data_IF_295002592699
#
_entry.id   IF_295002592699
#
_cell.length_a   1.000
_cell.length_b   1.000
_cell.length_c   1.000
_cell.angle_alpha   90.00
_cell.angle_beta   90.00
_cell.angle_gamma   90.00
#
_symmetry.space_group_name_H-M   'P 1'
#
loop_
_entity.id
_entity.type
_entity.pdbx_description
1 polymer ?
#
# COMPACT_ATOMS: atom_id res chain seq x y z
N UNK A 1 -22.82 6.11 -62.13
CA UNK A 1 -22.84 5.28 -61.23
C UNK A 1 -21.55 4.72 -60.06
N UNK A 2 -21.74 5.74 -59.17
CA UNK A 2 -20.53 5.20 -58.11
C UNK A 2 -20.83 4.30 -57.40
N UNK A 3 -20.49 3.18 -57.05
CA UNK A 3 -20.39 2.71 -55.81
C UNK A 3 -19.78 2.90 -54.72
N UNK A 4 -20.32 3.49 -53.38
CA UNK A 4 -19.73 3.57 -52.55
C UNK A 4 -19.57 2.18 -51.64
N UNK A 5 -18.10 1.76 -52.03
CA UNK A 5 -17.80 0.80 -50.64
C UNK A 5 -17.41 1.11 -49.35
N UNK A 6 -18.61 1.31 -48.40
CA UNK A 6 -18.35 1.24 -47.30
C UNK A 6 -17.59 -0.01 -46.73
N UNK A 7 -16.03 -0.11 -46.62
CA UNK A 7 -15.41 -0.94 -45.77
C UNK A 7 -15.94 -0.46 -44.67
N UNK A 8 -16.73 -1.40 -44.07
CA UNK A 8 -17.09 -1.77 -42.54
C UNK A 8 -15.24 -2.06 -41.91
N UNK A 9 -14.73 -1.29 -41.00
CA UNK A 9 -13.68 -1.44 -40.25
C UNK A 9 -14.32 -2.60 -38.90
N UNK A 10 -14.60 -3.59 -39.13
CA UNK A 10 -14.91 -4.46 -38.08
C UNK A 10 -13.64 -4.46 -37.31
N UNK A 11 -13.17 -3.47 -36.41
CA UNK A 11 -12.48 -4.22 -35.35
C UNK A 11 -12.93 -5.53 -34.27
N UNK A 12 -12.27 -6.49 -34.91
CA UNK A 12 -11.56 -7.93 -34.48
C UNK A 12 -11.11 -7.35 -32.85
N UNK A 13 -12.22 -7.88 -32.10
CA UNK A 13 -11.63 -7.84 -30.71
C UNK A 13 -10.89 -8.78 -30.42
N UNK A 14 -9.70 -8.88 -30.59
CA UNK A 14 -9.04 -10.49 -30.11
C UNK A 14 -9.24 -10.35 -28.44
N UNK A 15 -9.81 -11.67 -27.86
CA UNK A 15 -10.07 -11.86 -27.01
C UNK A 15 -8.89 -13.00 -26.71
N UNK A 16 -7.91 -12.23 -26.06
CA UNK A 16 -7.01 -13.33 -25.73
C UNK A 16 -7.16 -14.24 -23.96
N UNK A 17 -7.15 -15.49 -24.50
CA UNK A 17 -7.76 -16.37 -23.04
C UNK A 17 -6.47 -16.84 -22.78
N UNK A 18 -6.04 -16.67 -21.31
CA UNK A 18 -4.81 -17.35 -20.79
C UNK A 18 -5.25 -17.77 -19.49
N UNK A 19 -4.40 -19.52 -19.35
CA UNK A 19 -4.77 -19.49 -18.28
C UNK A 19 -3.64 -19.54 -16.89
N UNK A 20 -4.18 -19.36 -15.91
CA UNK A 20 -3.49 -18.63 -14.78
C UNK A 20 -3.46 -19.53 -14.15
N UNK A 21 -2.13 -20.11 -13.24
CA UNK A 21 -2.46 -21.08 -12.31
C UNK A 21 -1.79 -20.44 -11.40
N UNK A 22 -3.15 -20.56 -10.32
CA UNK A 22 -2.70 -19.90 -9.16
C UNK A 22 -2.39 -20.81 -7.75
N UNK A 23 -1.19 -21.11 -7.52
CA UNK A 23 -0.83 -21.67 -6.48
C UNK A 23 -1.08 -21.48 -4.82
N UNK A 24 -1.45 -22.35 -4.03
CA UNK A 24 -1.64 -21.85 -2.42
C UNK A 24 -0.48 -21.86 -2.24
N UNK A 25 -0.70 -20.46 -1.31
CA UNK A 25 0.57 -20.28 -1.00
C UNK A 25 0.19 -20.01 1.02
N UNK A 26 0.97 -20.84 1.57
CA UNK A 26 0.67 -20.68 3.21
C UNK A 26 1.71 -19.37 3.74
N UNK A 27 1.53 -18.44 3.61
CA UNK A 27 1.89 -16.79 4.38
C UNK A 27 2.12 -17.48 5.46
N UNK A 28 1.51 -18.55 6.96
CA UNK A 28 1.95 -18.36 8.01
C UNK A 28 0.54 -17.83 8.76
N UNK A 29 1.18 -18.07 10.15
CA UNK A 29 0.20 -17.01 11.46
C UNK A 29 1.02 -15.62 12.21
N UNK A 30 -0.11 -14.59 12.54
CA UNK A 30 0.80 -13.44 13.31
C UNK A 30 -0.65 -13.39 14.56
N UNK A 31 0.32 -14.01 15.62
CA UNK A 31 -0.85 -13.65 17.20
C UNK A 31 0.20 -12.39 17.73
N UNK A 32 -0.59 -11.97 18.18
CA UNK A 32 -0.31 -10.27 19.02
C UNK A 32 -0.97 -10.23 20.06
N UNK A 33 -0.63 -9.79 21.25
CA UNK A 33 -1.13 -9.30 22.81
C UNK A 33 -1.47 -7.76 22.21
N UNK A 34 -2.44 -7.40 22.10
CA UNK A 34 -2.78 -5.46 22.68
C UNK A 34 -3.44 -5.51 24.00
N UNK A 35 -2.53 -4.54 24.72
CA UNK A 35 -3.38 -4.45 26.17
C UNK A 35 -4.48 -3.20 26.19
N UNK A 36 -4.05 -2.21 25.17
CA UNK A 36 -5.36 -1.42 25.15
C UNK A 36 -6.57 -1.92 24.53
N UNK A 37 -7.63 -2.25 25.49
CA UNK A 37 -9.13 -3.33 24.84
C UNK A 37 -9.32 -2.28 23.87
N UNK A 38 -9.36 -0.98 24.08
CA UNK A 38 -10.38 0.04 23.21
C UNK A 38 -9.43 -0.54 21.93
N UNK A 39 -8.72 -1.12 21.34
CA UNK A 39 -8.49 -0.64 20.44
C UNK A 39 -8.61 -2.15 19.54
N UNK A 40 -8.90 -3.27 20.27
CA UNK A 40 -9.35 -4.63 20.33
C UNK A 40 -10.61 -4.75 20.12
N UNK A 41 -11.39 -4.11 21.45
CA UNK A 41 -12.90 -4.28 20.84
C UNK A 41 -13.29 -2.93 21.63
N UNK A 42 -13.42 -1.98 19.98
CA UNK A 42 -13.74 -0.56 20.50
C UNK A 42 -15.16 -0.03 20.89
N UNK A 43 -15.32 0.86 21.06
CA UNK A 43 -16.42 1.44 21.55
C UNK A 43 -17.76 1.45 20.08
N UNK A 44 -19.05 2.08 20.20
CA UNK A 44 -19.40 1.86 18.96
C UNK A 44 -19.24 3.28 18.30
N UNK A 45 -18.68 4.20 18.96
CA UNK A 45 -18.16 5.04 18.28
C UNK A 45 -17.21 5.20 17.70
N UNK A 46 -16.04 4.42 18.23
CA UNK A 46 -14.80 4.44 17.13
C UNK A 46 -15.03 3.20 15.87
N UNK A 47 -16.16 2.25 16.23
CA UNK A 47 -16.90 1.69 14.98
C UNK A 47 -16.76 2.32 14.21
N UNK A 48 -17.65 3.08 14.16
CA UNK A 48 -18.17 4.12 13.23
C UNK A 48 -17.01 5.58 12.97
N UNK A 49 -15.98 5.93 13.74
CA UNK A 49 -14.47 6.56 12.83
C UNK A 49 -14.33 5.25 12.20
N UNK A 50 -13.92 4.16 12.55
CA UNK A 50 -13.09 3.17 11.87
C UNK A 50 -13.51 3.27 10.46
N UNK A 51 -14.91 3.17 10.29
CA UNK A 51 -15.76 2.55 8.72
C UNK A 51 -15.40 3.93 8.28
N UNK A 52 -15.44 5.18 8.99
CA UNK A 52 -15.40 6.62 7.92
C UNK A 52 -14.16 6.92 7.12
N UNK A 53 -13.02 6.24 8.24
CA UNK A 53 -11.73 6.09 8.02
C UNK A 53 -11.56 5.47 6.57
N UNK A 54 -12.02 3.76 6.54
CA UNK A 54 -11.85 3.30 5.58
C UNK A 54 -12.57 3.42 4.69
N UNK A 55 -14.10 3.95 4.58
CA UNK A 55 -14.48 4.96 3.76
C UNK A 55 -13.89 5.49 2.67
N UNK A 56 -13.26 6.82 3.53
CA UNK A 56 -11.97 7.98 3.00
C UNK A 56 -10.95 7.54 2.28
N UNK A 57 -10.41 6.17 3.16
CA UNK A 57 -9.18 5.83 2.06
C UNK A 57 -9.57 5.26 1.18
N UNK A 58 -10.25 4.28 1.02
CA UNK A 58 -11.36 3.63 -0.22
C UNK A 58 -11.59 4.99 -1.22
N UNK A 59 -12.09 6.10 -1.00
CA UNK A 59 -12.33 7.41 -1.55
C UNK A 59 -11.17 7.70 -2.19
N UNK A 60 -10.06 7.68 -1.36
CA UNK A 60 -8.96 8.33 -1.96
C UNK A 60 -8.24 7.29 -3.28
N UNK A 61 -8.22 6.07 -2.36
CA UNK A 61 -7.81 5.15 -3.71
C UNK A 61 -8.14 4.69 -5.32
N UNK A 62 -9.40 5.34 -5.31
CA UNK A 62 -10.62 5.10 -6.15
C UNK A 62 -10.21 6.45 -7.35
N UNK A 63 -9.88 7.09 -7.10
CA UNK A 63 -9.67 8.53 -7.35
C UNK A 63 -8.45 7.96 -9.12
N UNK A 64 -9.14 8.78 -10.11
CA UNK A 64 -7.76 8.72 -10.95
C UNK A 64 -6.56 9.09 -11.17
N UNK A 65 -5.84 8.70 -10.75
CA UNK A 65 -4.40 9.50 -10.85
C UNK A 65 -4.05 10.71 -12.42
N UNK A 66 -4.22 11.46 -12.45
CA UNK A 66 -3.60 12.54 -13.82
C UNK A 66 -2.11 11.93 -13.59
N UNK A 67 -1.30 11.13 -12.89
CA UNK A 67 -0.24 11.38 -13.03
C UNK A 67 0.39 10.20 -13.75
N UNK A 68 1.88 10.07 -14.13
CA UNK A 68 2.09 8.57 -14.86
C UNK A 68 3.28 8.33 -13.90
N UNK A 69 3.73 7.18 -13.75
CA UNK A 69 4.09 6.26 -13.00
C UNK A 69 5.49 6.08 -13.71
N UNK A 70 6.71 7.22 -13.54
CA UNK A 70 7.93 7.09 -14.42
C UNK A 70 8.70 5.73 -13.72
N UNK A 71 8.75 5.06 -13.08
CA UNK A 71 9.44 4.49 -12.41
C UNK A 71 8.85 3.26 -11.40
N UNK A 72 8.93 2.17 -11.38
CA UNK A 72 8.40 0.83 -10.33
C UNK A 72 9.29 0.69 -9.58
N UNK A 73 10.95 0.98 -9.22
CA UNK A 73 11.74 0.38 -8.80
C UNK A 73 11.46 1.26 -7.27
N UNK A 74 11.37 0.83 -6.76
CA UNK A 74 10.96 1.36 -4.95
C UNK A 74 12.30 1.27 -4.10
N UNK A 75 12.15 2.16 -3.55
CA UNK A 75 13.15 2.56 -2.11
C UNK A 75 12.57 1.87 -1.50
N UNK A 76 13.27 1.19 -0.46
CA UNK A 76 13.03 0.50 0.85
C UNK A 76 12.69 2.01 1.75
N UNK A 77 11.32 1.90 2.43
CA UNK A 77 11.21 3.41 2.93
C UNK A 77 11.85 3.43 3.91
N UNK A 78 12.37 2.79 4.79
CA UNK A 78 12.72 2.63 6.29
C UNK A 78 14.21 1.68 6.22
N UNK A 79 15.12 1.62 6.54
CA UNK A 79 16.34 0.66 6.61
C UNK A 79 16.27 -0.53 7.88
N UNK A 80 15.01 -0.26 9.01
CA UNK A 80 14.64 -1.17 9.57
C UNK A 80 14.96 -3.06 8.92
N UNK A 81 14.55 -3.66 9.72
CA UNK A 81 13.99 -5.38 9.38
C UNK A 81 13.22 -5.48 9.14
N UNK A 82 12.49 -7.30 8.42
CA UNK A 82 11.39 -7.09 8.15
C UNK A 82 10.56 -7.69 9.41
N UNK A 83 9.90 -7.14 10.07
CA UNK A 83 9.25 -7.70 11.83
C UNK A 83 8.04 -8.65 11.32
N UNK A 84 6.88 -7.73 9.98
CA UNK A 84 5.66 -8.98 9.63
C UNK A 84 5.86 -8.62 8.16
N UNK A 85 5.49 -9.92 7.65
CA UNK A 85 5.48 -10.02 6.32
C UNK A 85 4.14 -10.34 5.91
N UNK A 86 3.52 -9.66 4.61
CA UNK A 86 2.71 -9.47 3.72
C UNK A 86 1.76 -11.20 3.38
N UNK A 87 0.27 -11.28 4.29
CA UNK A 87 -0.60 -12.45 3.54
C UNK A 87 -0.82 -13.05 4.82
N UNK A 88 0.30 -13.03 6.04
CA UNK A 88 -0.11 -13.50 7.18
C UNK A 88 -1.60 -13.68 7.53
N UNK A 89 -1.81 -14.63 8.04
CA UNK A 89 -3.07 -14.96 8.99
C UNK A 89 -2.77 -14.09 10.10
N UNK A 90 -3.76 -12.91 10.76
CA UNK A 90 -3.71 -12.03 11.75
C UNK A 90 -4.70 -12.71 12.87
N UNK A 91 -4.38 -12.97 14.02
CA UNK A 91 -4.87 -13.19 15.80
C UNK A 91 -4.34 -12.03 16.48
N UNK A 92 -5.53 -11.28 16.89
CA UNK A 92 -4.99 -10.37 17.99
C UNK A 92 -6.39 -10.53 19.23
N UNK A 93 -5.54 -10.65 20.55
CA UNK A 93 -5.95 -11.29 21.67
C UNK A 93 -7.09 -12.75 21.53
N UNK A 94 -6.08 -13.25 20.43
CA UNK A 94 -6.21 -14.69 19.96
C UNK A 94 -7.81 -14.77 19.21
N UNK A 95 -8.27 -13.71 19.08
CA UNK A 95 -9.48 -13.45 18.13
C UNK A 95 -8.82 -13.00 16.89
N UNK A 96 -9.75 -13.68 15.59
CA UNK A 96 -9.37 -13.70 14.16
C UNK A 96 -9.62 -12.01 14.00
N UNK A 97 -8.37 -12.09 13.11
CA UNK A 97 -8.90 -10.40 12.49
C UNK A 97 -8.60 -10.65 11.12
N UNK A 98 -8.58 -9.34 10.04
CA UNK A 98 -8.08 -9.55 8.14
C UNK A 98 -6.74 -10.22 8.43
N UNK A 99 -6.50 -10.65 7.48
CA UNK A 99 -5.23 -10.77 6.66
C UNK A 99 -3.82 -9.96 7.24
N UNK A 100 -2.97 -9.85 7.41
CA UNK A 100 -1.72 -8.49 7.33
C UNK A 100 -1.36 -8.13 5.72
N UNK A 101 -1.91 -7.30 5.20
CA UNK A 101 -1.87 -7.16 3.63
C UNK A 101 -0.80 -5.64 3.80
N UNK A 102 0.08 -5.77 4.29
CA UNK A 102 1.47 -4.79 4.35
C UNK A 102 2.77 -5.14 4.97
N UNK A 103 3.43 -4.79 4.67
CA UNK A 103 5.32 -5.17 5.51
C UNK A 103 5.25 -4.19 6.37
N UNK A 104 5.44 -4.91 7.69
CA UNK A 104 6.02 -4.21 8.81
C UNK A 104 7.80 -3.97 8.86
N UNK A 105 8.18 -3.12 8.98
CA UNK A 105 9.44 -2.64 8.52
C UNK A 105 9.81 -1.83 10.52
N UNK A 106 10.98 -2.34 11.44
CA UNK A 106 11.08 -2.12 12.48
C UNK A 106 11.92 -0.81 12.00
N UNK A 107 12.04 -0.27 13.42
CA UNK A 107 12.76 1.09 13.85
C UNK A 107 12.75 1.92 14.99
N UNK A 108 13.12 2.78 15.10
CA UNK A 108 12.67 3.24 16.50
C UNK A 108 11.95 4.47 16.57
N UNK A 109 11.48 5.04 17.58
CA UNK A 109 10.79 6.28 17.37
C UNK A 109 11.43 7.46 16.98
N UNK A 110 11.33 8.24 15.47
CA UNK A 110 12.04 9.20 15.10
C UNK A 110 12.80 8.68 13.93
N UNK A 111 13.11 7.51 13.57
CA UNK A 111 13.79 7.14 12.23
C UNK A 111 13.34 7.62 10.89
N UNK A 112 13.85 7.90 9.93
CA UNK A 112 13.08 9.29 8.85
C UNK A 112 12.67 7.33 7.94
N UNK A 113 11.38 8.27 7.65
CA UNK A 113 10.55 7.46 6.48
C UNK A 113 10.78 8.25 5.12
N UNK A 114 11.09 7.72 4.27
CA UNK A 114 11.51 8.32 3.43
C UNK A 114 10.29 7.69 1.52
N UNK A 115 10.15 8.59 1.10
CA UNK A 115 9.09 8.40 0.13
C UNK A 115 10.22 7.25 -1.25
N UNK A 116 8.97 5.95 -1.24
CA UNK A 116 10.16 4.54 -1.96
C UNK A 116 10.20 5.27 -3.56
N UNK A 117 9.22 6.10 -4.16
CA UNK A 117 9.14 6.92 -5.44
C UNK A 117 8.75 7.94 -5.41
N UNK A 118 8.69 9.24 -6.73
CA UNK A 118 8.32 10.51 -6.90
C UNK A 118 6.49 10.14 -6.72
N UNK A 119 6.00 11.23 -5.85
CA UNK A 119 4.45 10.94 -5.70
C UNK A 119 4.06 12.28 -5.34
N UNK A 120 2.81 12.37 -5.64
CA UNK A 120 1.87 13.79 -4.55
C UNK A 120 1.46 13.24 -3.20
N UNK A 121 1.45 13.66 -2.24
CA UNK A 121 0.67 13.40 -1.27
C UNK A 121 -1.12 13.85 -1.20
N UNK A 122 -1.97 12.66 -1.12
CA UNK A 122 -3.27 12.46 -1.29
C UNK A 122 -3.70 12.67 0.04
N UNK A 123 -3.52 11.90 1.27
CA UNK A 123 -4.24 11.95 2.46
C UNK A 123 -2.62 11.91 3.39
N UNK A 124 -3.22 13.00 4.53
CA UNK A 124 -3.05 12.74 5.70
C UNK A 124 -3.81 13.43 6.74
N UNK A 125 -3.68 12.29 7.66
CA UNK A 125 -4.57 11.95 8.69
C UNK A 125 -3.91 11.31 10.20
N UNK A 126 -5.22 11.23 11.28
CA UNK A 126 -4.84 10.64 11.88
C UNK A 126 -5.96 9.37 12.14
N UNK A 127 -5.73 7.96 11.77
CA UNK A 127 -6.83 6.97 11.62
C UNK A 127 -7.12 6.46 12.91
N UNK A 128 -8.08 5.72 13.53
CA UNK A 128 -7.90 5.40 14.99
C UNK A 128 -6.91 3.77 14.92
N UNK A 129 -7.02 3.01 13.75
CA UNK A 129 -6.24 1.76 14.23
C UNK A 129 -4.84 1.90 13.45
N UNK A 130 -4.28 2.88 12.46
CA UNK A 130 -3.41 3.76 11.71
C UNK A 130 -2.54 4.56 12.12
N UNK A 131 -2.79 5.23 13.38
CA UNK A 131 -2.52 6.18 14.00
C UNK A 131 -2.03 7.20 12.85
N UNK A 132 -1.58 8.22 13.13
CA UNK A 132 -0.63 9.16 11.94
C UNK A 132 -0.33 8.26 10.65
N UNK A 133 -0.93 9.00 9.77
CA UNK A 133 -1.32 7.75 8.32
C UNK A 133 -1.02 9.29 7.27
N UNK A 134 -0.08 8.52 6.01
CA UNK A 134 0.02 9.11 5.31
C UNK A 134 -0.40 8.30 3.91
N UNK A 135 -0.59 8.88 2.96
CA UNK A 135 -0.94 7.91 1.67
C UNK A 135 -0.46 9.27 0.08
N UNK A 136 0.89 8.40 -0.68
CA UNK A 136 1.20 9.01 -1.54
C UNK A 136 0.73 8.34 -2.84
N UNK A 137 0.54 9.23 -4.14
CA UNK A 137 -0.27 8.71 -5.36
C UNK A 137 0.83 8.75 -6.30
N UNK A 138 1.20 7.85 -6.57
CA UNK A 138 2.93 7.56 -7.60
C UNK A 138 2.78 7.62 -9.06
N UNK A 139 0.94 7.77 -9.41
CA UNK A 139 0.36 7.76 -10.68
C UNK A 139 0.50 6.55 -11.18
N UNK A 140 -0.18 6.22 -12.21
CA UNK A 140 -0.32 4.97 -12.92
C UNK A 140 -1.28 3.71 -12.11
N UNK A 141 -2.08 4.09 -11.24
CA UNK A 141 -2.74 3.36 -9.99
C UNK A 141 -2.16 3.10 -8.69
N UNK A 142 -0.71 3.76 -8.99
CA UNK A 142 0.07 3.18 -7.95
C UNK A 142 -0.10 4.17 -6.59
N UNK A 143 -0.23 3.32 -5.41
CA UNK A 143 -0.71 4.64 -4.01
C UNK A 143 0.34 3.06 -3.15
N UNK A 144 1.14 4.21 -2.33
CA UNK A 144 1.61 3.86 -1.07
C UNK A 144 1.08 4.21 0.39
N UNK A 145 1.10 3.55 1.26
CA UNK A 145 0.39 4.05 2.78
C UNK A 145 1.67 3.98 3.90
N UNK A 146 1.80 4.50 5.01
CA UNK A 146 2.43 4.74 6.38
C UNK A 146 1.21 4.87 7.04
N UNK A 147 2.05 3.74 8.41
CA UNK A 147 0.84 3.62 9.44
C UNK A 147 1.78 4.15 10.49
N UNK A 148 1.59 4.01 11.99
CA UNK A 148 2.01 4.17 12.91
C UNK A 148 3.16 5.38 12.88
N UNK A 149 2.61 6.57 12.57
CA UNK A 149 4.03 7.58 12.34
C UNK A 149 3.98 8.46 13.36
N UNK A 150 5.08 8.67 13.93
CA UNK A 150 5.64 9.91 14.83
C UNK A 150 5.06 10.53 14.66
N UNK A 151 5.56 11.21 13.78
CA UNK A 151 5.27 12.82 12.74
C UNK A 151 4.84 12.66 11.32
N UNK A 152 4.17 13.45 10.68
CA UNK A 152 4.09 13.80 9.24
C UNK A 152 5.14 14.76 8.56
N UNK A 153 5.75 15.09 7.99
CA UNK A 153 6.69 16.04 7.70
C UNK A 153 5.66 16.40 6.13
N UNK A 154 4.82 16.57 5.91
CA UNK A 154 4.29 16.86 4.58
C UNK A 154 3.24 17.13 4.83
N UNK A 155 2.66 17.68 3.31
CA UNK A 155 1.21 18.31 3.53
C UNK A 155 -0.04 17.73 2.48
N UNK A 156 -1.24 17.65 2.23
CA UNK A 156 -1.96 17.49 1.36
C UNK A 156 -1.73 18.16 0.01
N UNK A 157 -1.42 17.83 -1.06
CA UNK A 157 -1.08 18.38 -2.21
C UNK A 157 0.00 18.49 -2.51
N UNK A 158 1.42 18.30 -1.56
CA UNK A 158 2.58 18.33 -1.64
C UNK A 158 3.14 17.19 -3.02
N UNK A 159 4.05 17.15 -3.77
CA UNK A 159 4.79 16.47 -4.60
C UNK A 159 6.48 16.09 -3.61
N UNK A 160 6.14 14.64 -3.45
CA UNK A 160 7.69 14.67 -2.87
C UNK A 160 8.44 14.10 -3.86
N UNK A 161 9.90 13.86 -4.08
CA UNK A 161 10.44 12.83 -4.69
C UNK A 161 10.97 11.58 -4.62
N UNK A 162 11.89 10.89 -5.05
CA UNK A 162 11.66 9.39 -4.14
C UNK A 162 13.38 9.95 -3.43
N UNK A 163 13.31 8.91 -2.55
CA UNK A 163 14.09 9.26 -1.02
C UNK A 163 13.80 10.21 -0.18
N UNK A 164 12.82 11.35 -0.23
CA UNK A 164 12.45 12.38 0.01
C UNK A 164 12.13 11.83 1.51
N UNK A 165 12.27 12.55 2.62
CA UNK A 165 11.63 12.11 3.81
C UNK A 165 9.91 12.66 3.94
N UNK A 166 9.66 12.29 4.69
CA UNK A 166 7.59 12.38 4.26
C UNK A 166 7.21 12.19 5.91
N UNK A 167 7.98 11.54 6.65
CA UNK A 167 7.83 11.98 8.14
C UNK A 167 9.03 10.94 9.38
N UNK A 168 8.40 10.07 10.31
CA UNK A 168 9.11 9.30 10.97
C UNK A 168 8.62 7.87 11.84
N UNK A 169 8.97 6.93 11.86
CA UNK A 169 8.24 5.93 12.49
C UNK A 169 7.98 6.16 14.05
N UNK A 170 7.13 5.66 14.33
CA UNK A 170 6.19 5.97 15.90
C UNK A 170 5.34 4.61 15.84
N UNK A 171 4.79 5.09 17.15
CA UNK A 171 3.99 3.83 17.86
C UNK A 171 2.55 4.32 17.66
N UNK A 172 2.12 5.08 16.80
CA UNK A 172 1.00 5.60 17.40
C UNK A 172 -0.31 4.52 16.49
N UNK A 173 -1.87 4.56 17.03
CA UNK A 173 -2.92 3.65 16.61
C UNK A 173 -2.32 2.41 17.14
N UNK A 174 -3.02 1.38 16.69
CA UNK A 174 -3.03 -0.03 17.14
C UNK A 174 -1.51 -1.03 16.54
N UNK A 175 -0.25 -0.33 17.51
CA UNK A 175 0.46 -1.38 17.76
C UNK A 175 1.15 -2.16 18.92
N UNK A 176 1.98 -2.86 18.89
CA UNK A 176 2.97 -3.64 19.62
C UNK A 176 4.09 -2.61 20.49
N UNK A 177 4.57 -2.05 19.36
CA UNK A 177 5.82 -1.19 19.38
C UNK A 177 6.59 -0.60 18.24
N UNK A 178 7.04 0.37 17.98
CA UNK A 178 7.80 1.34 16.83
C UNK A 178 7.63 0.38 15.73
N UNK A 179 7.38 0.78 14.82
CA UNK A 179 7.90 0.11 13.47
C UNK A 179 6.62 0.98 12.57
N UNK A 180 7.26 0.99 11.36
CA UNK A 180 6.32 1.33 10.00
C UNK A 180 5.45 0.25 9.82
N UNK A 181 4.32 0.74 9.42
CA UNK A 181 3.05 -0.64 8.91
C UNK A 181 2.61 0.45 7.52
N UNK A 182 3.65 -0.59 5.91
CA UNK A 182 3.92 -0.21 4.87
C UNK A 182 3.09 -0.59 4.14
N UNK A 183 2.03 -0.19 3.30
CA UNK A 183 1.30 -0.94 1.98
C UNK A 183 1.55 0.16 0.94
N UNK A 184 1.28 -1.18 -0.30
CA UNK A 184 1.38 -0.72 -1.70
C UNK A 184 0.08 -1.64 -2.50
N UNK A 185 -0.24 -0.12 -3.35
CA UNK A 185 -1.68 -0.88 -3.61
C UNK A 185 -1.49 -0.42 -5.14
N UNK A 186 -1.74 -1.21 -5.90
CA UNK A 186 -2.12 -1.46 -7.74
C UNK A 186 -3.76 -1.54 -7.63
N UNK A 187 -4.07 -0.61 -8.69
CA UNK A 187 -5.65 -0.67 -9.21
C UNK A 187 -6.47 -0.88 -8.14
N UNK A 188 -6.26 0.00 -6.52
CA UNK A 188 -7.06 -0.11 -5.40
C UNK A 188 -6.50 -1.74 -4.72
N UNK A 189 -5.43 -2.48 -5.13
CA UNK A 189 -5.66 -3.88 -4.32
C UNK A 189 -3.98 -3.66 -3.53
N UNK A 190 -4.11 -4.31 -2.48
CA UNK A 190 -3.18 -4.23 -2.04
C UNK A 190 -2.40 -5.22 -2.73
N UNK A 191 -0.55 -4.85 -2.67
CA UNK A 191 -0.22 -6.39 -2.90
C UNK A 191 1.20 -6.56 -2.05
N UNK A 192 1.88 -7.01 -2.44
CA UNK A 192 2.84 -7.79 -1.25
C UNK A 192 4.30 -6.91 -1.80
N UNK A 193 4.33 -5.88 -0.99
CA UNK A 193 5.49 -4.66 -0.62
C UNK A 193 7.30 -5.04 -0.30
N UNK A 194 7.28 -6.37 0.03
CA UNK A 194 8.49 -6.92 -0.22
C UNK A 194 8.94 -7.46 -1.11
N UNK A 195 8.36 -7.92 -2.30
CA UNK A 195 8.23 -8.30 -3.71
C UNK A 195 9.00 -7.12 -4.80
N UNK A 196 8.64 -5.76 -3.98
CA UNK A 196 8.42 -4.79 -5.06
C UNK A 196 10.36 -3.95 -4.17
N UNK A 197 10.78 -4.20 -3.72
CA UNK A 197 11.84 -4.04 -2.90
C UNK A 197 13.04 -4.87 -3.13
N UNK A 198 12.96 -6.01 -3.55
CA UNK A 198 13.44 -7.53 -4.10
C UNK A 198 14.44 -6.83 -5.05
N UNK A 199 15.98 -7.10 -5.13
CA UNK A 199 16.45 -6.61 -6.21
C UNK A 199 16.30 -7.43 -7.34
N UNK A 200 16.10 -6.87 -8.63
CA UNK A 200 15.85 -7.42 -9.79
C UNK A 200 14.43 -8.05 -10.26
N UNK A 201 13.52 -8.15 -9.03
CA UNK A 201 12.34 -8.47 -8.98
C UNK A 201 11.58 -7.86 -10.39
N UNK A 202 11.73 -6.53 -11.11
CA UNK A 202 10.79 -5.75 -11.35
C UNK A 202 11.73 -6.09 -12.58
N UNK A 203 12.81 -6.45 -13.14
CA UNK A 203 13.72 -7.29 -14.28
C UNK A 203 13.11 -8.55 -14.66
N UNK A 204 12.47 -9.03 -13.88
CA UNK A 204 11.85 -10.45 -13.93
C UNK A 204 10.62 -10.49 -14.66
N UNK A 205 9.96 -9.35 -14.31
CA UNK A 205 8.46 -8.92 -14.46
C UNK A 205 8.44 -8.53 -15.88
N UNK A 206 9.36 -7.76 -16.21
CA UNK A 206 9.79 -6.90 -17.80
C UNK A 206 10.34 -7.86 -18.53
N UNK A 207 10.34 -9.03 -18.63
CA UNK A 207 11.36 -9.77 -19.54
C UNK A 207 13.09 -9.04 -20.03
N UNK A 208 13.90 -10.14 -19.86
CA UNK A 208 14.89 -9.28 -20.55
C UNK A 208 14.59 -9.22 -22.23
N UNK A 209 14.30 -8.45 -22.68
CA UNK A 209 14.54 -7.85 -23.75
C UNK A 209 16.14 -8.92 -24.56
N UNK A 210 15.60 -10.42 -25.02
CA UNK A 210 17.21 -10.49 -25.72
C UNK A 210 17.34 -9.65 -27.29
N UNK A 211 18.41 -9.00 -26.95
CA UNK A 211 18.84 -8.25 -27.99
C UNK A 211 19.01 -8.77 -29.28
#
# INVERSE_FOLDING_TARGET
RLLSSAASDVYKRQIFDSKITVNPVDFGESRITITNTALVTPSTEDQKRSAQESKQLRSVLSRKSNLTAHSVDFLRPVTGVITSRYGKKRFINDLPRAPHLALDLDGEIGDPIIAPLDGKVILVDNFFYAGNFIVLDHGSSIFTSYSHMHSTDVVVGQYVTKGEKIGTVGSTGRVTGPHLHWTVYFNGNRVNPEKLIEDGFIDTLVGENPE
#
